data_IF_334284960359
#
_entry.id   IF_334284960359
#
_cell.length_a   1.000
_cell.length_b   1.000
_cell.length_c   1.000
_cell.angle_alpha   90.00
_cell.angle_beta   90.00
_cell.angle_gamma   90.00
#
_symmetry.space_group_name_H-M   'P 1'
#
loop_
_entity.id
_entity.type
_entity.pdbx_description
1 polymer ?
#
# COMPACT_ATOMS: atom_id res chain seq x y z
N UNK A 1 4.69 -6.89 -0.12
CA UNK A 1 3.40 -6.71 1.17
C UNK A 1 3.78 -6.63 2.59
N UNK A 2 4.89 -7.48 2.59
CA UNK A 2 5.78 -7.66 4.00
C UNK A 2 5.92 -6.44 4.68
N UNK A 3 6.47 -5.36 4.39
CA UNK A 3 6.87 -4.40 4.84
C UNK A 3 5.76 -3.13 5.08
N UNK A 4 4.45 -3.79 4.56
CA UNK A 4 3.10 -2.38 5.52
C UNK A 4 2.49 -3.17 7.09
N UNK A 5 2.62 -1.89 8.08
CA UNK A 5 2.12 -2.68 9.34
C UNK A 5 0.80 -3.11 8.97
N UNK A 6 0.87 -4.50 9.86
CA UNK A 6 -0.57 -5.37 9.56
C UNK A 6 -1.92 -5.06 9.08
N UNK A 7 -2.33 -3.89 10.35
CA UNK A 7 -3.33 -3.13 9.97
C UNK A 7 -4.00 -2.25 8.85
N UNK A 8 -2.65 -1.97 7.83
CA UNK A 8 -2.75 -2.18 6.55
C UNK A 8 -2.81 -2.80 5.36
N UNK A 9 -2.09 -3.44 5.74
CA UNK A 9 -2.21 -4.86 4.77
C UNK A 9 -3.60 -5.54 4.83
N UNK A 10 -4.12 -6.01 5.79
CA UNK A 10 -5.23 -6.52 6.20
C UNK A 10 -5.88 -5.85 5.30
N UNK A 11 -6.75 -4.40 5.11
CA UNK A 11 -7.29 -3.60 4.73
C UNK A 11 -7.22 -3.34 3.66
N UNK A 12 -6.02 -3.46 2.67
CA UNK A 12 -6.08 -3.47 1.57
C UNK A 12 -6.18 -5.00 0.69
N UNK A 13 -5.61 -5.66 1.45
CA UNK A 13 -6.19 -7.38 1.24
C UNK A 13 -7.94 -7.69 1.16
N UNK A 14 -7.98 -6.91 1.85
CA UNK A 14 -9.74 -6.84 1.72
C UNK A 14 -10.13 -6.48 0.68
N UNK A 15 -9.94 -4.88 0.49
CA UNK A 15 -10.54 -4.23 -0.51
C UNK A 15 -10.07 -4.58 -1.67
N UNK A 16 -8.58 -4.83 -2.28
CA UNK A 16 -8.38 -4.81 -3.30
C UNK A 16 -7.84 -6.44 -4.15
N UNK A 17 -7.70 -7.23 -3.21
CA UNK A 17 -7.84 -8.21 -3.09
C UNK A 17 -8.75 -9.49 -3.22
N UNK A 18 -9.66 -9.18 -2.33
CA UNK A 18 -10.62 -9.90 -1.77
C UNK A 18 -12.21 -9.04 -2.09
N UNK A 19 -11.83 -8.25 -2.94
CA UNK A 19 -13.31 -7.09 -3.33
C UNK A 19 -14.14 -6.99 -2.29
N UNK A 20 -13.99 -6.90 -0.74
CA UNK A 20 -15.28 -6.71 0.11
C UNK A 20 -15.37 -5.48 0.15
N UNK A 21 -16.44 -4.96 0.21
CA UNK A 21 -17.10 -3.77 0.20
C UNK A 21 -16.61 -3.12 1.78
N UNK A 22 -16.73 -1.59 1.97
CA UNK A 22 -16.37 -1.04 3.40
C UNK A 22 -17.13 -1.37 4.32
N UNK A 23 -18.97 -1.79 4.67
CA UNK A 23 -19.39 -2.51 5.40
C UNK A 23 -18.61 -3.88 6.31
N UNK A 24 -18.58 -4.71 4.96
CA UNK A 24 -17.97 -6.05 5.12
C UNK A 24 -16.37 -5.84 5.90
N UNK A 25 -15.63 -4.88 5.82
CA UNK A 25 -14.40 -4.91 6.19
C UNK A 25 -14.63 -4.10 7.64
N UNK A 26 -15.73 -3.15 7.75
CA UNK A 26 -16.07 -3.04 9.16
C UNK A 26 -16.26 -4.11 10.16
N UNK A 27 -17.18 -4.90 9.50
CA UNK A 27 -17.55 -5.58 10.45
C UNK A 27 -16.17 -6.83 10.74
N UNK A 28 -15.69 -6.73 9.91
CA UNK A 28 -14.58 -8.08 9.86
C UNK A 28 -13.75 -7.87 10.65
N UNK A 29 -13.50 -6.15 11.14
CA UNK A 29 -12.21 -5.70 11.66
C UNK A 29 -12.81 -5.10 13.02
N UNK A 30 -14.01 -4.98 13.02
CA UNK A 30 -14.52 -4.21 14.14
C UNK A 30 -14.66 -2.76 14.27
N UNK A 31 -14.72 -2.05 12.97
CA UNK A 31 -14.31 -0.53 12.85
C UNK A 31 -15.79 0.24 12.18
N UNK A 32 -15.85 1.39 12.41
CA UNK A 32 -16.87 1.74 11.72
C UNK A 32 -16.86 1.97 9.97
N UNK A 33 -18.03 2.35 9.20
CA UNK A 33 -17.57 2.40 7.94
C UNK A 33 -16.28 3.48 7.28
N UNK A 34 -16.73 3.98 8.01
CA UNK A 34 -15.71 5.65 8.28
C UNK A 34 -14.45 5.88 8.22
N UNK A 35 -14.29 4.88 9.77
CA UNK A 35 -12.87 4.39 9.93
C UNK A 35 -12.30 3.77 9.26
N UNK A 36 -12.94 3.06 8.57
CA UNK A 36 -12.33 1.86 6.98
C UNK A 36 -11.70 2.89 6.16
N UNK A 37 -12.88 3.67 5.57
CA UNK A 37 -12.57 4.44 4.44
C UNK A 37 -10.93 5.48 5.00
N UNK A 38 -11.09 5.85 5.90
CA UNK A 38 -9.35 6.63 5.96
C UNK A 38 -8.53 5.75 6.46
N UNK A 39 -8.58 4.54 6.94
CA UNK A 39 -7.62 3.19 6.81
C UNK A 39 -7.64 3.15 5.86
N UNK A 40 -8.01 2.71 4.66
CA UNK A 40 -7.96 2.59 3.55
C UNK A 40 -7.29 3.57 2.53
N UNK A 41 -7.40 4.91 2.71
CA UNK A 41 -6.70 5.87 2.33
C UNK A 41 -5.44 5.90 2.72
N UNK A 42 -5.23 5.66 4.18
CA UNK A 42 -3.97 5.70 4.47
C UNK A 42 -3.33 4.87 4.09
N UNK A 43 -3.38 3.56 4.15
CA UNK A 43 -2.85 2.37 3.27
C UNK A 43 -2.61 2.70 2.23
N UNK A 44 -3.13 2.77 1.39
CA UNK A 44 -3.06 3.14 -0.31
C UNK A 44 -2.10 3.99 -0.55
N UNK A 45 -2.27 5.50 -0.03
CA UNK A 45 -1.31 6.53 0.49
C UNK A 45 0.03 5.67 0.95
N UNK A 46 0.27 5.31 1.90
CA UNK A 46 1.69 4.48 2.02
C UNK A 46 2.21 4.04 1.41
N UNK A 47 1.44 2.65 0.58
CA UNK A 47 1.67 2.12 -0.71
C UNK A 47 2.42 2.53 -1.34
N UNK A 48 1.52 3.58 -1.87
CA UNK A 48 2.46 4.46 -3.19
C UNK A 48 3.57 5.14 -2.68
N UNK A 49 3.60 5.73 -1.27
CA UNK A 49 4.87 6.56 -1.28
C UNK A 49 6.24 5.30 -1.44
N UNK A 50 5.76 4.09 -0.79
CA UNK A 50 6.36 3.04 -1.13
C UNK A 50 6.70 2.79 -2.45
N UNK A 51 5.85 2.70 -3.22
CA UNK A 51 6.39 2.29 -4.72
C UNK A 51 6.83 3.75 -5.26
N UNK A 52 6.69 4.72 -5.14
CA UNK A 52 7.25 6.09 -5.83
C UNK A 52 8.47 6.24 -5.21
N UNK A 53 8.98 5.83 -4.19
CA UNK A 53 10.57 5.51 -3.35
C UNK A 53 11.10 4.21 -3.85
N UNK A 54 10.71 3.33 -3.90
CA UNK A 54 11.19 2.23 -4.66
C UNK A 54 11.65 2.05 -6.37
N UNK A 55 10.94 2.30 -7.10
CA UNK A 55 10.41 2.34 -8.54
C UNK A 55 11.38 3.64 -8.98
N UNK A 56 12.50 3.41 -9.36
CA UNK A 56 13.36 4.38 -10.86
C UNK A 56 12.81 3.76 -11.95
N UNK A 57 11.65 4.93 -12.40
CA UNK A 57 11.21 5.22 -13.52
C UNK A 57 12.32 5.09 -14.84
N UNK A 58 12.56 3.98 -15.66
CA UNK A 58 13.57 3.80 -16.83
C UNK A 58 13.21 4.10 -18.06
N UNK A 59 13.39 4.35 -19.02
CA UNK A 59 13.20 4.14 -20.82
C UNK A 59 13.08 2.68 -21.02
N UNK A 60 12.25 1.76 -21.35
CA UNK A 60 12.38 0.38 -21.47
C UNK A 60 12.24 0.93 -22.88
N UNK A 61 12.04 -0.69 -23.63
CA UNK A 61 12.20 -0.57 -24.85
C UNK A 61 11.00 0.05 -25.76
N UNK A 62 10.82 1.36 -26.26
CA UNK A 62 10.00 2.02 -26.86
C UNK A 62 9.26 2.69 -26.16
N UNK A 63 7.92 3.25 -26.29
CA UNK A 63 7.16 4.60 -24.99
C UNK A 63 6.91 3.68 -24.18
N UNK A 64 7.58 2.73 -23.60
CA UNK A 64 7.05 2.17 -22.06
C UNK A 64 8.00 2.13 -20.93
N UNK A 65 7.41 3.27 -19.93
CA UNK A 65 8.10 3.01 -18.80
C UNK A 65 8.42 2.26 -17.76
N UNK A 66 9.26 1.57 -17.97
CA UNK A 66 9.99 0.70 -17.16
C UNK A 66 10.25 1.17 -15.47
N UNK A 67 9.95 -0.13 -14.86
CA UNK A 67 9.83 0.03 -13.25
C UNK A 67 10.46 -0.88 -12.42
N UNK A 68 11.50 -1.19 -12.50
CA UNK A 68 12.55 -1.94 -11.50
C UNK A 68 12.21 -1.95 -10.15
N UNK A 69 11.38 -2.38 -9.62
CA UNK A 69 11.21 -2.31 -8.17
C UNK A 69 11.74 -2.93 -7.36
N UNK A 70 12.50 -2.16 -6.77
CA UNK A 70 13.68 -2.90 -5.71
C UNK A 70 13.16 -2.85 -4.38
N UNK A 71 13.07 -3.83 -3.67
CA UNK A 71 12.31 -3.26 -2.73
C UNK A 71 13.45 -3.40 -1.36
N UNK A 72 14.66 -3.17 -1.47
CA UNK A 72 15.75 -3.22 -0.89
C UNK A 72 16.54 -2.13 -1.13
N UNK A 73 16.38 -1.41 -1.89
CA UNK A 73 17.11 0.01 -1.95
C UNK A 73 16.78 0.95 -1.02
N UNK A 74 17.96 2.15 -0.54
CA UNK A 74 18.11 2.74 0.38
C UNK A 74 17.67 3.84 1.00
N UNK A 75 16.20 3.95 0.35
CA UNK A 75 14.67 4.58 0.50
C UNK A 75 14.29 3.88 1.51
N UNK A 76 14.36 2.22 1.53
CA UNK A 76 13.29 1.56 2.81
C UNK A 76 13.55 2.38 4.09
N UNK A 77 14.67 2.98 4.51
CA UNK A 77 15.34 3.05 5.76
C UNK A 77 14.98 3.68 6.63
N UNK A 78 14.49 4.92 5.79
CA UNK A 78 13.16 6.06 6.54
C UNK A 78 11.92 5.86 7.12
N UNK A 79 11.20 4.50 6.20
CA UNK A 79 9.91 4.28 6.56
C UNK A 79 9.64 3.74 7.46
N UNK A 80 10.86 3.21 7.90
CA UNK A 80 10.62 2.01 9.73
C UNK A 80 11.23 2.59 10.82
N UNK A 81 10.90 4.26 10.85
CA UNK A 81 11.20 4.75 12.26
C UNK A 81 9.74 5.34 12.35
N UNK A 82 8.83 5.93 11.41
CA UNK A 82 7.76 6.27 11.74
C UNK A 82 6.23 5.50 12.37
N UNK A 83 6.64 4.58 12.91
CA UNK A 83 5.41 4.16 13.78
C UNK A 83 5.85 4.20 15.65
#
# INVERSE_FOLDING_TARGET
>A
MDRLPGSYREIITFRDLLGLNTQEIGERLELSPDAVRVRLHRARKRLKEMIDANCEVSNGQGNFLSCDWNPDGPLYENFRTKN
#
